data_IF_248744976335
#
_entry.id   IF_248744976335
#
_cell.length_a   1.000
_cell.length_b   1.000
_cell.length_c   1.000
_cell.angle_alpha   90.00
_cell.angle_beta   90.00
_cell.angle_gamma   90.00
#
_symmetry.space_group_name_H-M   'P 1'
#
loop_
_entity.id
_entity.type
_entity.pdbx_description
1 polymer ?
#
# COMPACT_ATOMS: atom_id res chain seq x y z
N UNK A 1 21.20 33.56 9.96
CA UNK A 1 22.45 33.55 10.93
C UNK A 1 22.34 31.93 10.84
N UNK A 2 23.20 31.23 9.84
CA UNK A 2 24.14 30.43 9.67
C UNK A 2 23.39 28.70 10.35
N UNK A 3 23.17 27.53 9.37
CA UNK A 3 24.22 26.91 8.92
C UNK A 3 24.26 26.08 7.06
N UNK A 4 25.27 26.53 6.18
CA UNK A 4 25.45 25.64 4.88
C UNK A 4 26.82 24.97 5.43
N UNK A 5 26.29 23.63 5.15
CA UNK A 5 27.55 22.70 4.94
C UNK A 5 27.75 22.40 3.93
N UNK A 6 28.32 22.46 2.85
CA UNK A 6 29.15 22.05 1.98
C UNK A 6 30.15 21.11 2.38
N UNK A 7 29.32 19.75 1.09
CA UNK A 7 30.53 18.83 1.04
C UNK A 7 31.35 18.45 -0.05
N UNK A 8 32.43 18.26 -0.49
CA UNK A 8 33.19 18.46 -1.84
C UNK A 8 32.61 16.85 -2.43
N UNK A 9 32.45 16.88 -3.81
CA UNK A 9 32.68 15.49 -4.56
C UNK A 9 33.59 15.20 -4.91
N UNK A 10 33.48 13.74 -3.98
CA UNK A 10 34.91 13.09 -4.32
C UNK A 10 34.48 12.23 -5.69
N UNK A 11 35.26 12.25 -7.10
CA UNK A 11 35.15 11.83 -7.80
C UNK A 11 35.72 10.32 -7.85
N UNK A 12 36.29 9.26 -7.53
CA UNK A 12 37.11 8.48 -8.10
C UNK A 12 36.48 7.27 -9.17
N UNK A 13 37.80 7.20 -10.11
CA UNK A 13 37.40 6.63 -11.04
C UNK A 13 37.77 5.05 -10.76
N UNK A 14 37.06 4.12 -10.74
CA UNK A 14 37.52 2.60 -10.69
C UNK A 14 37.36 2.10 -11.94
N UNK A 15 38.37 2.02 -12.64
CA UNK A 15 38.20 0.58 -13.83
C UNK A 15 37.64 -0.47 -13.47
N UNK A 16 36.98 -1.48 -14.37
CA UNK A 16 36.72 -2.59 -13.83
C UNK A 16 37.60 -3.33 -14.44
N UNK A 17 38.66 -4.27 -13.23
CA UNK A 17 39.76 -5.88 -14.11
C UNK A 17 38.71 -7.09 -14.10
N UNK A 18 38.89 -7.96 -15.30
CA UNK A 18 38.62 -9.15 -15.33
C UNK A 18 38.92 -9.86 -14.92
N UNK A 19 38.40 -10.62 -13.50
CA UNK A 19 38.70 -12.10 -12.61
C UNK A 19 38.71 -13.19 -13.60
N UNK A 20 39.25 -13.82 -14.25
CA UNK A 20 39.11 -15.09 -14.55
C UNK A 20 38.65 -16.59 -13.70
N UNK A 21 37.81 -17.00 -13.88
CA UNK A 21 37.59 -18.30 -12.98
C UNK A 21 38.40 -19.47 -13.62
N UNK A 22 38.98 -20.08 -12.86
CA UNK A 22 39.94 -20.94 -12.86
C UNK A 22 39.20 -22.76 -11.87
N UNK A 23 39.01 -23.17 -13.26
CA UNK A 23 38.05 -24.50 -12.69
C UNK A 23 39.43 -25.48 -12.04
N UNK A 24 38.90 -26.09 -11.53
CA UNK A 24 38.81 -26.97 -10.41
C UNK A 24 38.52 -28.36 -10.52
N UNK A 25 39.03 -29.53 -10.79
CA UNK A 25 37.81 -30.52 -10.98
C UNK A 25 38.51 -32.13 -9.58
N UNK A 26 37.37 -32.35 -9.29
CA UNK A 26 37.20 -34.00 -8.72
C UNK A 26 38.27 -34.05 -7.36
N UNK A 27 37.49 -34.95 -6.31
CA UNK A 27 37.02 -36.27 -7.62
C UNK A 27 35.97 -37.27 -5.77
N UNK A 28 34.82 -38.11 -5.62
CA UNK A 28 34.21 -38.87 -5.49
C UNK A 28 34.47 -39.54 -4.04
N UNK A 29 33.34 -39.82 -2.92
CA UNK A 29 33.33 -40.81 -2.91
C UNK A 29 32.22 -40.89 -2.27
N UNK A 30 31.49 -42.27 -2.11
CA UNK A 30 30.43 -42.45 -1.59
C UNK A 30 30.20 -43.21 -0.40
N UNK A 31 28.92 -43.17 0.69
CA UNK A 31 28.92 -44.11 1.77
C UNK A 31 27.41 -43.57 1.95
N UNK A 32 26.60 -44.85 1.46
CA UNK A 32 25.06 -45.01 2.18
C UNK A 32 24.65 -45.11 3.71
N UNK A 33 23.53 -44.51 4.07
CA UNK A 33 22.77 -44.82 5.71
C UNK A 33 21.19 -44.88 5.23
N UNK A 34 20.96 -45.27 6.04
CA UNK A 34 19.28 -45.82 6.12
C UNK A 34 18.57 -44.53 5.98
N UNK A 35 16.95 -44.61 5.77
CA UNK A 35 15.89 -43.43 6.00
C UNK A 35 15.52 -43.50 7.32
N UNK A 36 15.68 -42.59 8.31
CA UNK A 36 15.02 -42.25 9.28
C UNK A 36 13.73 -40.89 8.73
N UNK A 37 12.60 -41.91 9.04
CA UNK A 37 11.13 -40.92 8.88
C UNK A 37 11.26 -39.72 9.77
N UNK A 38 11.22 -38.71 9.17
CA UNK A 38 11.08 -37.50 9.93
C UNK A 38 10.18 -37.20 10.91
N UNK A 39 10.40 -36.74 12.01
CA UNK A 39 9.40 -36.17 12.61
C UNK A 39 8.36 -34.85 11.98
N UNK A 40 9.13 -34.53 11.39
CA UNK A 40 8.07 -33.02 11.04
C UNK A 40 6.71 -33.74 9.92
N UNK A 41 6.65 -34.93 9.81
CA UNK A 41 5.53 -35.36 8.87
C UNK A 41 4.31 -35.27 9.93
N UNK A 42 4.61 -35.92 11.46
CA UNK A 42 3.89 -35.64 12.25
C UNK A 42 3.17 -34.85 13.24
N UNK A 43 3.91 -33.59 12.55
CA UNK A 43 3.62 -32.08 13.52
C UNK A 43 2.72 -31.61 12.06
N UNK A 44 2.90 -32.10 10.95
CA UNK A 44 2.10 -31.43 9.88
C UNK A 44 0.49 -32.43 10.23
N UNK A 45 0.81 -33.59 10.37
CA UNK A 45 -0.85 -34.34 10.62
C UNK A 45 -2.20 -33.65 12.16
N UNK A 46 -1.01 -33.54 12.54
CA UNK A 46 -1.52 -33.31 13.77
C UNK A 46 -2.18 -31.56 13.89
N UNK A 47 -1.68 -30.69 12.77
CA UNK A 47 -2.22 -29.51 12.57
C UNK A 47 -3.96 -29.52 11.74
N UNK A 48 -3.80 -30.62 10.84
CA UNK A 48 -5.16 -30.87 10.58
C UNK A 48 -6.20 -31.41 10.93
N UNK A 49 -6.25 -31.84 12.28
CA UNK A 49 -7.84 -31.97 13.32
C UNK A 49 -8.07 -31.04 13.74
N UNK A 50 -7.62 -29.87 14.28
CA UNK A 50 -8.57 -28.85 14.98
C UNK A 50 -9.49 -27.91 13.75
N UNK A 51 -10.41 -28.23 13.23
CA UNK A 51 -11.51 -28.24 12.97
C UNK A 51 -11.83 -26.52 13.31
N UNK A 52 -11.36 -25.42 13.05
CA UNK A 52 -11.67 -23.62 12.93
C UNK A 52 -12.82 -24.10 12.21
N UNK A 53 -14.21 -23.89 12.84
CA UNK A 53 -15.13 -23.39 12.50
C UNK A 53 -15.12 -21.89 11.63
N UNK A 54 -15.35 -22.29 10.23
CA UNK A 54 -14.89 -21.56 9.57
C UNK A 54 -15.79 -19.85 9.82
N UNK A 55 -15.68 -18.57 10.29
CA UNK A 55 -16.23 -17.21 10.50
C UNK A 55 -17.25 -17.46 9.54
N UNK A 56 -18.91 -17.41 9.55
CA UNK A 56 -20.15 -16.93 9.12
C UNK A 56 -19.40 -16.06 8.48
N UNK A 57 -19.58 -15.60 6.94
CA UNK A 57 -19.19 -14.40 6.59
C UNK A 57 -20.38 -14.01 5.96
N UNK A 58 -21.07 -12.92 5.94
CA UNK A 58 -21.60 -12.13 5.18
C UNK A 58 -21.40 -12.16 3.89
N UNK A 59 -22.73 -12.76 2.55
CA UNK A 59 -22.00 -12.59 1.41
C UNK A 59 -21.33 -11.57 0.68
N UNK A 60 -20.67 -11.72 0.16
CA UNK A 60 -20.47 -10.76 -1.29
C UNK A 60 -20.94 -9.80 -1.21
N UNK A 61 -21.21 -8.48 -1.82
CA UNK A 61 -21.80 -7.23 -1.71
C UNK A 61 -22.34 -7.67 -3.50
N UNK A 62 -23.83 -7.33 -3.69
CA UNK A 62 -24.65 -7.25 -4.79
C UNK A 62 -24.77 -6.12 -4.94
N UNK A 63 -24.00 -5.22 -6.24
CA UNK A 63 -24.22 -3.93 -6.81
C UNK A 63 -25.31 -3.26 -6.77
N UNK A 64 -25.73 -2.29 -5.54
CA UNK A 64 -27.09 -1.14 -6.08
C UNK A 64 -28.30 -0.95 -4.77
N UNK A 65 -27.61 -1.31 -3.65
CA UNK A 65 -28.25 -1.01 -2.34
C UNK A 65 -27.57 -0.30 -1.35
N UNK A 66 -27.56 1.38 -1.31
CA UNK A 66 -26.85 2.52 -0.68
C UNK A 66 -27.10 2.01 0.57
N UNK A 67 -25.91 1.38 2.12
CA UNK A 67 -25.63 0.86 2.70
C UNK A 67 -25.91 2.21 3.57
N UNK A 68 -27.29 1.70 4.50
CA UNK A 68 -27.29 3.04 6.03
C UNK A 68 -25.73 3.12 6.29
N UNK A 69 -25.84 4.10 6.77
CA UNK A 69 -24.59 4.64 7.02
C UNK A 69 -23.79 4.07 7.90
N UNK A 70 -24.71 3.91 9.30
CA UNK A 70 -24.28 2.29 10.41
C UNK A 70 -23.81 1.38 10.06
N UNK A 71 -24.06 0.53 9.09
CA UNK A 71 -23.38 -0.54 8.38
C UNK A 71 -22.48 -0.23 7.56
N UNK A 72 -21.69 0.85 6.51
CA UNK A 72 -20.79 1.43 6.42
C UNK A 72 -19.31 1.51 7.42
N UNK A 73 -20.02 1.92 8.40
CA UNK A 73 -19.26 2.44 9.70
C UNK A 73 -18.87 0.66 10.49
N UNK A 74 -19.62 0.29 10.19
CA UNK A 74 -19.43 -1.25 10.97
C UNK A 74 -18.58 -2.27 10.48
N UNK A 75 -18.88 -2.49 8.97
CA UNK A 75 -17.90 -3.05 8.14
C UNK A 75 -16.90 -2.12 7.88
N UNK A 76 -16.47 -1.09 8.04
CA UNK A 76 -14.99 -0.51 7.84
C UNK A 76 -14.65 -0.68 9.16
N UNK A 77 -14.87 -0.87 9.86
CA UNK A 77 -14.51 -1.49 11.79
C UNK A 77 -14.36 -2.94 11.56
N UNK A 78 -15.02 -3.83 11.31
CA UNK A 78 -15.13 -5.38 10.98
C UNK A 78 -13.73 -5.44 9.98
N UNK A 79 -13.50 -4.75 8.96
CA UNK A 79 -12.43 -5.10 8.05
C UNK A 79 -11.17 -4.35 8.71
N UNK A 80 -11.24 -3.53 9.21
CA UNK A 80 -10.03 -3.01 10.21
C UNK A 80 -9.44 -3.86 11.34
N UNK A 81 -10.25 -4.71 11.92
CA UNK A 81 -10.08 -5.26 13.12
C UNK A 81 -9.77 -6.68 12.52
N UNK A 82 -9.48 -7.29 11.06
CA UNK A 82 -9.08 -8.43 9.76
C UNK A 82 -8.08 -8.04 9.86
N UNK A 83 -7.26 -7.07 9.49
CA UNK A 83 -6.31 -6.64 9.07
C UNK A 83 -5.12 -6.90 10.47
N UNK A 84 -5.85 -6.78 11.67
CA UNK A 84 -5.21 -7.14 12.66
C UNK A 84 -5.02 -5.80 13.18
N UNK A 85 -5.75 -4.31 12.95
CA UNK A 85 -5.75 -3.25 13.68
C UNK A 85 -4.62 -2.62 13.85
N UNK A 86 -3.74 -2.29 12.60
CA UNK A 86 -2.14 -1.83 12.57
C UNK A 86 -2.44 -0.72 13.25
N UNK A 87 -0.73 -0.99 14.20
CA UNK A 87 -0.68 0.30 14.90
C UNK A 87 0.10 0.91 14.48
N UNK A 88 1.67 -0.02 13.61
CA UNK A 88 2.06 0.90 12.87
C UNK A 88 2.39 1.03 11.47
N UNK A 89 2.00 2.26 10.87
CA UNK A 89 1.19 2.58 9.74
C UNK A 89 2.28 3.04 9.25
N UNK A 90 3.03 2.93 7.37
CA UNK A 90 4.28 3.84 7.05
C UNK A 90 2.77 4.96 6.51
N UNK A 91 3.42 6.45 6.69
CA UNK A 91 2.70 7.69 6.18
C UNK A 91 3.13 8.07 4.44
N UNK A 92 2.05 8.18 3.79
CA UNK A 92 2.29 8.60 2.40
C UNK A 92 3.39 9.99 2.40
N UNK A 93 4.22 9.73 1.67
CA UNK A 93 5.22 10.65 1.19
C UNK A 93 6.06 10.71 -0.67
N UNK A 94 5.67 11.51 -0.54
CA UNK A 94 6.07 11.54 -2.43
C UNK A 94 7.08 11.19 -2.80
N UNK A 95 7.60 10.63 -3.98
CA UNK A 95 9.09 10.43 -4.19
C UNK A 95 10.02 9.23 -3.06
N UNK A 96 9.05 9.19 -2.19
CA UNK A 96 9.45 7.84 -0.97
C UNK A 96 8.77 7.19 -0.65
N UNK A 97 7.55 7.09 -0.77
CA UNK A 97 6.67 5.32 0.05
C UNK A 97 6.34 5.03 -1.12
N UNK A 98 7.15 4.51 -2.39
CA UNK A 98 7.23 3.66 -3.07
C UNK A 98 7.51 1.95 -2.68
N UNK A 99 7.04 1.07 -3.39
CA UNK A 99 7.31 -0.25 -3.00
C UNK A 99 8.34 -0.81 -2.45
N UNK A 100 9.44 -0.62 -2.58
CA UNK A 100 10.82 -0.73 -1.99
C UNK A 100 10.63 -0.67 -0.69
N UNK A 101 10.36 0.83 -0.67
CA UNK A 101 10.14 1.31 0.77
C UNK A 101 9.62 0.75 1.85
N UNK A 102 8.16 0.52 1.07
CA UNK A 102 7.38 -0.07 1.90
C UNK A 102 7.19 -1.47 2.71
N UNK A 103 8.03 -1.76 1.72
CA UNK A 103 8.54 -3.14 1.55
C UNK A 103 10.00 -2.78 2.79
N UNK A 104 10.30 -2.15 2.66
CA UNK A 104 11.46 -2.32 3.71
C UNK A 104 11.00 -1.47 5.05
N UNK A 105 10.12 -0.91 5.17
CA UNK A 105 9.39 -1.13 6.20
C UNK A 105 8.69 -2.00 6.71
N UNK A 106 8.28 -2.75 6.03
CA UNK A 106 7.48 -4.30 6.92
C UNK A 106 8.37 -5.21 7.07
N UNK A 107 9.82 -5.29 6.85
CA UNK A 107 10.88 -5.59 7.20
C UNK A 107 11.07 -5.13 8.47
N UNK A 108 10.54 -3.80 9.13
CA UNK A 108 10.41 -3.38 10.22
C UNK A 108 10.16 -3.46 11.19
N UNK A 109 8.80 -4.47 11.02
CA UNK A 109 7.86 -4.20 11.90
C UNK A 109 6.89 -3.56 11.51
N UNK A 110 6.42 -2.40 10.12
CA UNK A 110 5.50 -1.63 9.58
C UNK A 110 4.50 -3.13 9.39
N UNK A 111 2.68 -2.47 9.68
CA UNK A 111 1.70 -3.05 9.67
C UNK A 111 0.71 -3.17 8.45
N UNK A 112 1.11 -2.17 8.30
CA UNK A 112 -0.11 -1.06 6.81
C UNK A 112 1.08 -0.06 6.48
N UNK A 113 0.30 0.45 5.55
CA UNK A 113 1.46 1.44 4.59
C UNK A 113 0.68 2.04 3.54
N UNK A 114 0.53 3.21 3.53
CA UNK A 114 0.25 3.87 2.35
C UNK A 114 1.35 4.30 1.03
N UNK A 115 0.82 4.24 -0.07
CA UNK A 115 1.21 4.32 -1.41
C UNK A 115 1.64 6.23 -1.12
N UNK A 116 2.88 6.92 -2.00
CA UNK A 116 2.83 7.85 -2.43
C UNK A 116 1.43 8.73 -2.69
N UNK A 117 1.70 10.15 -2.45
CA UNK A 117 0.21 10.79 -3.02
C UNK A 117 -0.04 10.93 -4.69
N UNK A 118 -1.04 10.06 -4.96
CA UNK A 118 -1.26 9.93 -6.46
C UNK A 118 -2.18 10.96 -6.48
N UNK A 119 -2.19 11.58 -8.24
CA UNK A 119 -2.48 12.54 -8.70
C UNK A 119 -3.92 11.49 -9.52
N UNK A 120 -4.78 12.46 -9.09
CA UNK A 120 -6.57 11.41 -9.33
C UNK A 120 -6.21 11.45 -11.11
N UNK A 121 -6.27 12.88 -11.89
CA UNK A 121 -6.85 12.92 -13.11
C UNK A 121 -5.02 12.61 -13.92
N UNK A 122 -4.36 12.81 -13.49
CA UNK A 122 -2.99 11.89 -14.76
C UNK A 122 -2.63 10.66 -14.42
N UNK A 123 -3.49 10.00 -12.77
CA UNK A 123 -4.02 8.47 -12.91
C UNK A 123 -4.53 7.80 -13.57
N UNK A 124 -5.37 8.67 -13.39
CA UNK A 124 -6.57 8.03 -14.47
C UNK A 124 -6.51 7.79 -16.41
N UNK A 125 -5.83 9.26 -16.23
CA UNK A 125 -5.66 9.77 -17.99
C UNK A 125 -4.38 9.23 -18.79
N UNK A 126 -2.96 8.99 -17.49
CA UNK A 126 -1.89 8.48 -18.05
C UNK A 126 -1.31 7.23 -17.43
N UNK A 127 -1.47 6.27 -18.70
CA UNK A 127 -0.83 4.88 -18.05
C UNK A 127 0.74 4.91 -18.08
N UNK A 128 1.72 5.54 -18.32
CA UNK A 128 2.76 5.50 -18.17
C UNK A 128 3.34 6.27 -16.43
N UNK A 129 2.32 7.56 -16.00
CA UNK A 129 2.38 7.83 -14.81
C UNK A 129 1.80 6.96 -13.95
N UNK A 130 0.54 6.08 -14.19
CA UNK A 130 0.22 5.14 -13.29
C UNK A 130 1.11 4.12 -13.12
N UNK A 131 1.56 3.61 -14.41
CA UNK A 131 2.81 2.19 -14.01
C UNK A 131 3.96 2.72 -13.62
N UNK A 132 4.46 4.18 -13.57
CA UNK A 132 5.84 4.53 -13.35
C UNK A 132 5.41 4.78 -10.94
N UNK A 133 4.24 5.51 -10.94
CA UNK A 133 4.29 6.03 -9.56
C UNK A 133 3.71 4.88 -8.54
N UNK A 134 2.92 3.86 -9.41
CA UNK A 134 1.92 3.04 -8.56
C UNK A 134 2.25 1.29 -8.88
N UNK A 135 3.21 1.10 -8.12
CA UNK A 135 3.34 -0.74 -8.37
C UNK A 135 3.11 -1.57 -6.68
N UNK A 136 2.42 -2.92 -6.92
CA UNK A 136 2.46 -3.06 -5.72
C UNK A 136 2.78 -4.66 -5.86
N UNK A 137 2.99 -5.76 -4.72
CA UNK A 137 3.33 -7.14 -4.75
C UNK A 137 2.11 -7.70 -3.74
N UNK A 138 2.39 -9.07 -3.68
CA UNK A 138 1.73 -9.92 -3.04
C UNK A 138 1.85 -9.90 -1.49
N UNK A 139 3.31 -9.41 -0.87
CA UNK A 139 3.64 -9.45 0.65
C UNK A 139 3.30 -7.44 0.79
N UNK A 140 2.68 -6.81 0.01
CA UNK A 140 1.94 -5.48 0.02
C UNK A 140 0.86 -5.44 0.72
N UNK A 141 0.50 -6.28 1.65
CA UNK A 141 -0.71 -6.06 2.29
C UNK A 141 -1.17 -5.30 3.04
N UNK A 142 -2.27 -5.06 3.36
CA UNK A 142 -3.10 -3.81 4.50
C UNK A 142 -2.37 -2.53 3.80
N UNK A 143 -2.77 -2.46 2.66
CA UNK A 143 -2.05 -1.29 1.62
C UNK A 143 -3.27 -0.17 1.17
N UNK A 144 -2.72 1.03 1.75
CA UNK A 144 -3.53 1.93 1.81
C UNK A 144 -3.35 3.16 0.05
N UNK A 145 -3.90 3.34 -0.64
CA UNK A 145 -3.63 4.35 -1.51
C UNK A 145 -4.11 5.33 -2.01
N UNK A 146 -3.68 6.33 -1.35
CA UNK A 146 -3.51 7.86 -1.29
C UNK A 146 -3.80 8.27 -2.55
N UNK A 147 -4.88 9.06 -3.01
CA UNK A 147 -4.79 10.26 -3.72
C UNK A 147 -5.60 11.40 -3.93
N UNK A 148 -4.74 12.75 -4.34
CA UNK A 148 -5.40 13.99 -4.06
C UNK A 148 -6.01 14.25 -5.63
N UNK A 149 -7.11 14.58 -5.20
CA UNK A 149 -8.46 14.88 -6.16
C UNK A 149 -9.22 15.95 -5.96
N UNK A 150 -10.10 16.48 -6.58
CA UNK A 150 -10.85 17.34 -6.55
C UNK A 150 -12.40 17.52 -7.67
N UNK A 151 -12.67 16.21 -8.14
CA UNK A 151 -13.31 16.28 -9.16
C UNK A 151 -13.90 14.69 -8.65
N UNK A 152 -15.19 14.02 -8.74
CA UNK A 152 -15.56 13.01 -7.76
C UNK A 152 -15.60 11.73 -9.03
N UNK A 153 -15.97 11.80 -10.46
CA UNK A 153 -15.68 10.77 -11.27
C UNK A 153 -14.80 10.82 -11.72
N UNK A 154 -13.23 11.75 -11.72
CA UNK A 154 -11.84 11.29 -11.93
C UNK A 154 -11.71 10.78 -10.76
N UNK A 155 -11.93 10.85 -9.83
CA UNK A 155 -11.66 10.38 -8.60
C UNK A 155 -11.82 8.63 -8.36
N UNK A 156 -13.57 8.93 -8.63
CA UNK A 156 -13.88 7.02 -9.24
C UNK A 156 -13.15 6.17 -9.75
N UNK A 157 -12.67 6.71 -10.78
CA UNK A 157 -11.93 6.08 -11.85
C UNK A 157 -10.92 6.22 -11.64
N UNK A 158 -10.34 7.16 -11.23
CA UNK A 158 -8.55 6.18 -10.70
C UNK A 158 -8.87 5.80 -8.97
N UNK A 159 -10.02 5.56 -8.85
CA UNK A 159 -9.63 4.12 -7.76
C UNK A 159 -10.08 2.90 -7.88
N UNK A 160 -10.89 2.76 -9.06
CA UNK A 160 -11.20 1.81 -9.91
C UNK A 160 -10.18 0.62 -10.45
N UNK A 161 -8.73 1.45 -10.56
CA UNK A 161 -8.04 1.28 -11.02
C UNK A 161 -7.26 -0.07 -10.07
N UNK A 162 -7.04 0.43 -8.87
CA UNK A 162 -6.45 0.49 -7.47
C UNK A 162 -7.16 -0.74 -6.45
N UNK A 163 -8.55 -0.76 -6.70
CA UNK A 163 -9.51 -1.23 -5.87
C UNK A 163 -9.21 -2.79 -5.76
N UNK A 164 -9.01 -3.37 -6.98
CA UNK A 164 -8.90 -5.17 -6.94
C UNK A 164 -6.88 -5.27 -6.12
N UNK A 165 -6.00 -4.20 -5.85
CA UNK A 165 -5.31 -4.55 -5.20
C UNK A 165 -4.36 -3.15 -3.87
N UNK A 166 -5.19 -3.02 -3.47
CA UNK A 166 -5.67 -2.32 -1.73
C UNK A 166 -6.78 -2.43 -1.31
N UNK A 167 -6.66 -2.26 0.22
CA UNK A 167 -7.40 -2.92 1.43
C UNK A 167 -8.66 -1.26 1.42
N UNK A 168 -8.06 -0.06 1.23
CA UNK A 168 -8.24 1.34 1.65
C UNK A 168 -8.12 2.30 0.34
N UNK A 169 -9.07 2.84 -0.13
CA UNK A 169 -8.72 4.43 -1.04
C UNK A 169 -9.07 5.41 -0.28
N UNK A 170 -7.65 5.90 0.00
CA UNK A 170 -7.85 7.42 1.29
C UNK A 170 -7.67 8.82 -0.07
N UNK A 171 -8.29 10.19 0.56
CA UNK A 171 -8.46 11.21 -0.19
C UNK A 171 -7.42 12.11 0.73
N UNK A 172 -6.21 12.72 0.39
CA UNK A 172 -5.58 13.58 1.11
C UNK A 172 -6.02 14.59 0.92
N UNK A 173 -6.88 15.36 2.58
CA UNK A 173 -6.48 16.72 2.42
C UNK A 173 -6.11 17.11 3.39
N UNK A 174 -5.11 17.19 3.21
CA UNK A 174 -3.63 17.34 4.54
C UNK A 174 -2.64 18.29 4.16
N UNK A 175 -2.35 18.13 2.79
CA UNK A 175 -0.92 18.37 1.87
C UNK A 175 -1.39 20.19 1.64
N UNK A 176 -0.59 20.65 2.05
CA UNK A 176 -0.37 22.41 2.02
C UNK A 176 0.50 23.04 1.37
N UNK A 177 1.22 22.20 0.61
CA UNK A 177 2.54 22.68 -0.39
C UNK A 177 1.41 23.62 -1.59
N UNK A 178 2.23 24.42 -2.31
CA UNK A 178 2.20 25.32 -3.58
C UNK A 178 1.61 24.75 -4.76
N UNK A 179 1.77 23.13 -5.06
CA UNK A 179 1.27 22.72 -6.08
C UNK A 179 -0.08 22.45 -5.60
N UNK A 180 -0.32 22.04 -4.61
CA UNK A 180 -1.81 21.86 -3.96
C UNK A 180 -3.02 23.04 -3.92
N UNK A 181 -2.02 24.10 -3.50
CA UNK A 181 -3.25 25.20 -3.54
C UNK A 181 -3.48 25.41 -5.22
N UNK A 182 -2.41 25.27 -6.33
CA UNK A 182 -2.62 25.79 -7.49
C UNK A 182 -3.54 24.27 -8.25
N UNK A 183 -3.41 23.48 -7.63
CA UNK A 183 -4.57 22.14 -8.15
C UNK A 183 -5.88 22.12 -7.46
N UNK A 184 -5.98 23.06 -6.17
CA UNK A 184 -7.42 22.95 -5.61
C UNK A 184 -7.49 21.39 -4.58
N UNK A 185 -6.38 21.00 -3.97
CA UNK A 185 -6.68 19.91 -3.63
C UNK A 185 -6.24 19.69 -2.42
N UNK A 186 -6.04 18.89 -1.64
CA UNK A 186 -5.13 18.86 0.09
C UNK A 186 -6.02 19.57 1.27
N UNK A 187 -5.20 20.34 1.44
CA UNK A 187 -5.45 20.51 2.65
C UNK A 187 -6.75 22.48 2.27
N UNK A 188 -6.50 22.74 0.84
CA UNK A 188 -7.33 23.60 0.13
C UNK A 188 -8.67 23.15 0.05
N UNK A 189 -9.14 21.83 -0.04
CA UNK A 189 -10.24 21.53 -0.25
C UNK A 189 -10.99 21.70 1.23
N UNK A 190 -10.67 22.23 2.39
CA UNK A 190 -11.48 22.48 3.45
C UNK A 190 -12.48 23.31 3.29
N UNK A 191 -12.03 24.36 2.38
CA UNK A 191 -12.85 25.65 2.43
C UNK A 191 -13.88 25.51 1.53
N UNK A 192 -14.17 23.73 0.81
CA UNK A 192 -15.55 23.93 0.21
C UNK A 192 -15.81 22.09 1.09
N UNK A 193 -16.38 22.35 1.65
CA UNK A 193 -16.88 20.95 2.98
C UNK A 193 -18.25 19.75 1.54
N UNK A 194 -18.90 20.63 0.68
CA UNK A 194 -19.71 20.21 -0.39
C UNK A 194 -19.02 19.19 -1.34
N UNK A 195 -17.89 19.70 -1.68
CA UNK A 195 -17.03 19.19 -2.69
C UNK A 195 -16.44 17.97 -1.93
N UNK A 196 -16.04 17.99 -0.57
CA UNK A 196 -15.56 16.85 -0.07
C UNK A 196 -16.60 15.57 0.52
N UNK A 197 -17.76 16.00 0.80
CA UNK A 197 -18.79 15.38 0.37
C UNK A 197 -19.13 14.57 -0.78
N UNK A 198 -19.19 15.49 -1.75
CA UNK A 198 -19.46 14.87 -3.10
C UNK A 198 -17.97 13.47 -3.37
N UNK A 199 -17.05 13.86 -3.50
CA UNK A 199 -15.56 12.59 -3.54
C UNK A 199 -16.09 11.40 -2.48
N UNK A 200 -16.40 11.58 -1.07
CA UNK A 200 -16.68 10.64 -0.62
C UNK A 200 -17.88 9.81 -0.16
N UNK A 201 -18.94 10.67 -1.05
CA UNK A 201 -20.31 9.92 -1.07
C UNK A 201 -20.04 9.37 -2.79
N UNK A 202 -19.10 9.71 -3.25
CA UNK A 202 -18.98 8.80 -5.11
C UNK A 202 -18.07 7.48 -4.97
N UNK A 203 -17.65 7.78 -3.61
CA UNK A 203 -16.38 6.17 -3.80
C UNK A 203 -17.10 5.23 -2.82
N UNK A 204 -18.08 5.78 -1.61
CA UNK A 204 -18.80 4.93 -0.71
C UNK A 204 -19.86 4.22 -1.49
N UNK A 205 -20.08 5.33 -2.58
CA UNK A 205 -21.78 4.09 -2.92
C UNK A 205 -20.97 3.91 -4.35
N UNK A 206 -19.90 3.80 -4.41
CA UNK A 206 -19.34 2.88 -5.78
C UNK A 206 -18.42 1.74 -5.51
N UNK A 207 -17.53 1.96 -4.70
CA UNK A 207 -16.19 0.74 -4.28
C UNK A 207 -16.82 -0.23 -3.51
N UNK A 208 -15.71 -1.25 -3.58
CA UNK A 208 -16.18 -2.60 -3.16
C UNK A 208 -15.39 -1.94 -1.71
N UNK A 209 -13.98 -1.70 -1.80
CA UNK A 209 -12.92 -1.45 -0.79
C UNK A 209 -13.53 -0.04 -0.04
N UNK A 210 -12.87 -0.13 1.11
CA UNK A 210 -13.49 0.81 1.98
C UNK A 210 -12.75 1.79 1.98
N UNK A 211 -13.51 3.30 2.19
CA UNK A 211 -12.50 4.21 2.43
C UNK A 211 -11.78 5.28 3.51
N UNK A 212 -10.95 5.23 4.35
CA UNK A 212 -10.63 6.20 5.20
C UNK A 212 -10.58 7.54 4.56
N UNK A 213 -10.80 8.98 5.48
CA UNK A 213 -10.61 9.99 5.35
C UNK A 213 -9.51 10.46 6.08
N UNK A 214 -8.29 10.83 5.45
CA UNK A 214 -7.08 11.42 6.13
C UNK A 214 -7.46 12.81 6.50
N UNK A 215 -7.95 13.25 8.01
CA UNK A 215 -8.15 14.63 8.24
C UNK A 215 -6.65 14.88 8.90
N UNK A 216 -5.35 15.69 8.49
CA UNK A 216 -4.51 16.06 9.29
C UNK A 216 -3.38 17.02 8.64
N UNK A 217 -2.65 18.21 8.78
CA UNK A 217 -1.21 18.49 8.51
C UNK A 217 -0.12 17.39 8.49
N UNK A 218 0.04 16.29 7.82
CA UNK A 218 0.92 16.11 7.77
C UNK A 218 1.77 16.09 7.12
N UNK A 219 2.61 17.47 7.40
CA UNK A 219 4.10 18.22 7.10
C UNK A 219 5.14 16.86 6.80
N UNK A 220 5.14 16.75 5.61
CA UNK A 220 6.61 16.15 4.68
C UNK A 220 7.27 17.26 5.19
#
# INVERSE_FOLDING_TARGET
>A
MWFRSSLPVIRNQLKPEKAQARLVRNPSSAMAARPLADEDERLCAEMEKSSLSEPQFPPPFLPGRPLSGELHVERAWAHWLRLGAPKFIVAPIVDNSELPFRMLCRNYGAQAAYTPMLHSRIFSENEKYRTMEFTTCKDDQSLFVQFCANDPEVLLEAARFVEPCCDYVDINLGCSQRIARRGNYGAFLMDNLPLIKSLVEKLASNLHVLFPVKYGFFLA
#
